data_IF_539927763233
#
_entry.id   IF_539927763233
#
_cell.length_a   1.000
_cell.length_b   1.000
_cell.length_c   1.000
_cell.angle_alpha   90.00
_cell.angle_beta   90.00
_cell.angle_gamma   90.00
#
_symmetry.space_group_name_H-M   'P 1'
#
loop_
_entity.id
_entity.type
_entity.pdbx_description
1 polymer ?
#
# COMPACT_ATOMS: atom_id res chain seq x y z
N UNK A 1 -30.67 3.17 7.30
CA UNK A 1 -29.46 2.97 7.55
C UNK A 1 -29.42 3.63 6.03
N UNK A 2 -29.05 5.17 6.09
CA UNK A 2 -29.33 5.84 4.80
C UNK A 2 -27.78 6.83 5.12
N UNK A 3 -26.68 5.63 4.61
CA UNK A 3 -25.43 6.56 4.31
C UNK A 3 -24.51 5.37 3.11
N UNK A 4 -23.38 6.38 2.52
CA UNK A 4 -22.49 5.22 2.02
C UNK A 4 -22.15 4.26 2.45
N UNK A 5 -22.40 3.43 1.28
CA UNK A 5 -21.94 1.66 1.97
C UNK A 5 -20.53 1.52 0.77
N UNK A 6 -19.40 1.12 1.64
CA UNK A 6 -18.92 0.35 0.61
C UNK A 6 -18.03 -0.93 1.02
N UNK A 7 -17.86 -1.87 0.16
CA UNK A 7 -18.01 -3.20 -0.03
C UNK A 7 -16.17 -3.12 0.53
N UNK A 8 -16.32 -3.91 0.90
CA UNK A 8 -14.60 -4.65 1.71
C UNK A 8 -14.38 -6.04 1.35
N UNK A 9 -13.28 -6.51 1.13
CA UNK A 9 -12.53 -7.98 1.04
C UNK A 9 -13.17 -8.90 2.14
N UNK A 10 -13.41 -9.80 1.56
CA UNK A 10 -13.30 -10.79 3.05
C UNK A 10 -12.07 -10.76 3.75
N UNK A 11 -10.69 -10.21 2.92
CA UNK A 11 -9.61 -10.45 3.75
C UNK A 11 -9.63 -9.39 5.01
N UNK A 12 -9.85 -8.45 4.52
CA UNK A 12 -10.08 -6.96 5.23
C UNK A 12 -11.25 -7.25 6.27
N UNK A 13 -12.27 -7.96 6.30
CA UNK A 13 -13.12 -8.57 7.56
C UNK A 13 -12.59 -9.19 8.34
N UNK A 14 -11.92 -10.45 7.89
CA UNK A 14 -11.24 -11.29 8.49
C UNK A 14 -9.82 -10.53 9.56
N UNK A 15 -9.39 -9.35 9.00
CA UNK A 15 -8.32 -8.74 9.59
C UNK A 15 -8.73 -7.88 10.88
N UNK A 16 -9.71 -7.17 10.52
CA UNK A 16 -10.76 -6.46 11.42
C UNK A 16 -11.14 -7.33 12.31
N UNK A 17 -11.21 -8.31 11.74
CA UNK A 17 -12.11 -9.05 13.48
C UNK A 17 -10.95 -10.09 13.92
N UNK A 18 -10.00 -10.34 13.58
CA UNK A 18 -8.52 -10.69 14.57
C UNK A 18 -8.20 -9.57 15.48
N UNK A 19 -8.31 -8.22 15.22
CA UNK A 19 -7.70 -7.37 15.88
C UNK A 19 -8.72 -6.96 16.56
N UNK A 20 -10.07 -7.04 16.56
CA UNK A 20 -11.06 -7.05 17.30
C UNK A 20 -11.03 -7.93 18.82
N UNK A 21 -10.82 -9.39 18.31
CA UNK A 21 -10.19 -9.99 19.11
C UNK A 21 -9.58 -10.58 20.01
N UNK A 22 -8.23 -10.25 19.51
CA UNK A 22 -6.95 -10.59 19.73
C UNK A 22 -5.91 -9.14 20.04
N UNK A 23 -6.83 -7.89 19.70
CA UNK A 23 -5.58 -6.47 20.10
C UNK A 23 -4.92 -6.20 19.80
N UNK A 24 -4.07 -7.14 18.51
CA UNK A 24 -3.10 -6.95 17.56
C UNK A 24 -3.27 -7.23 16.39
N UNK A 25 -2.60 -6.48 15.82
CA UNK A 25 -2.94 -6.43 14.34
C UNK A 25 -2.14 -7.48 13.95
N UNK A 26 -2.57 -8.46 12.52
CA UNK A 26 -1.90 -8.99 11.89
C UNK A 26 -1.08 -9.16 10.83
N UNK A 27 0.17 -9.23 10.74
CA UNK A 27 1.16 -7.93 9.72
C UNK A 27 1.08 -9.29 8.30
N UNK A 28 0.86 -9.94 8.71
CA UNK A 28 1.12 -11.41 8.00
C UNK A 28 -0.62 -11.34 6.80
N UNK A 29 -1.66 -10.97 7.34
CA UNK A 29 -3.02 -10.45 7.15
C UNK A 29 -2.81 -9.44 6.48
N UNK A 30 -2.29 -8.33 7.02
CA UNK A 30 -2.24 -6.69 6.84
C UNK A 30 -1.40 -6.99 5.34
N UNK A 31 -0.34 -7.33 5.28
CA UNK A 31 0.32 -7.00 3.80
C UNK A 31 -0.44 -8.19 2.76
N UNK A 32 -0.61 -9.09 3.05
CA UNK A 32 -1.70 -9.72 1.81
C UNK A 32 -2.67 -9.33 1.37
N UNK A 33 -3.26 -7.93 2.09
CA UNK A 33 -4.47 -6.94 1.47
C UNK A 33 -3.44 -6.35 0.25
N UNK A 34 -5.15 -5.82 -0.41
CA UNK A 34 -5.03 -4.93 -1.56
C UNK A 34 -4.54 -3.63 -1.10
N UNK A 35 -4.11 -2.87 -1.92
CA UNK A 35 -3.94 -1.01 -1.08
C UNK A 35 -4.97 -0.81 -1.07
N UNK A 36 -6.01 -1.30 -2.19
CA UNK A 36 -7.18 -0.16 -1.51
C UNK A 36 -7.73 -0.99 -0.08
N UNK A 37 -7.92 -2.07 0.21
CA UNK A 37 -8.35 -2.52 1.47
C UNK A 37 -7.20 -2.11 2.95
N UNK A 38 -5.96 -2.16 2.42
CA UNK A 38 -4.78 -1.26 3.58
C UNK A 38 -5.46 0.10 3.41
N UNK A 39 -5.73 0.92 2.70
CA UNK A 39 -6.29 2.31 2.55
C UNK A 39 -7.67 2.17 3.78
N UNK A 40 -8.59 1.35 3.32
CA UNK A 40 -9.72 1.33 4.37
C UNK A 40 -9.43 0.78 5.83
N UNK A 41 -8.26 0.24 5.75
CA UNK A 41 -7.82 -0.39 7.16
C UNK A 41 -7.21 1.01 7.91
N UNK A 42 -6.30 1.24 7.39
CA UNK A 42 -5.41 2.87 7.56
C UNK A 42 -6.55 3.52 8.42
N UNK A 43 -7.74 4.04 7.63
CA UNK A 43 -9.01 5.17 7.59
C UNK A 43 -9.83 4.59 8.80
N UNK A 44 -9.94 3.18 8.88
CA UNK A 44 -10.74 2.90 10.07
C UNK A 44 -10.14 2.77 11.35
N UNK A 45 -8.59 2.56 11.73
CA UNK A 45 -8.13 2.85 12.72
C UNK A 45 -7.61 4.04 12.62
N UNK A 46 -7.67 5.28 11.87
CA UNK A 46 -7.42 6.78 12.20
C UNK A 46 -8.95 7.45 12.79
N UNK A 47 -10.16 6.70 11.97
CA UNK A 47 -11.69 7.05 12.95
C UNK A 47 -11.82 7.04 14.02
N UNK A 48 -11.23 5.65 14.38
CA UNK A 48 -11.88 4.69 15.48
C UNK A 48 -10.38 5.40 16.76
N UNK A 49 -9.62 6.09 16.67
CA UNK A 49 -8.79 6.50 17.41
C UNK A 49 -7.86 5.47 17.83
N UNK A 50 -7.79 4.31 16.88
CA UNK A 50 -7.11 2.78 17.76
C UNK A 50 -5.27 2.95 17.07
N UNK A 51 -5.34 3.56 16.49
CA UNK A 51 -4.05 3.83 15.82
C UNK A 51 -2.94 4.45 17.17
N UNK A 52 -3.22 4.72 18.26
CA UNK A 52 -2.46 5.29 19.55
C UNK A 52 -2.23 4.33 20.37
N UNK A 53 -3.42 3.18 20.27
CA UNK A 53 -3.54 1.92 20.94
C UNK A 53 -2.25 1.10 20.68
N UNK A 54 -1.82 1.22 19.72
CA UNK A 54 -0.24 0.92 18.95
C UNK A 54 1.06 1.11 19.22
N UNK A 55 1.77 0.48 19.94
CA UNK A 55 3.65 1.03 19.91
C UNK A 55 3.92 1.63 18.55
N UNK A 56 4.00 1.25 17.75
CA UNK A 56 4.15 1.83 16.22
C UNK A 56 3.02 1.91 15.52
N UNK A 57 2.28 2.83 14.95
CA UNK A 57 1.40 3.49 14.28
C UNK A 57 1.71 2.91 12.91
N UNK A 58 0.41 2.45 12.06
CA UNK A 58 0.46 1.73 10.90
C UNK A 58 0.70 3.37 10.17
N UNK A 59 1.28 3.05 9.14
CA UNK A 59 1.76 4.20 8.27
C UNK A 59 0.45 4.34 6.97
N UNK A 60 0.66 5.42 6.43
CA UNK A 60 -0.59 5.32 5.08
C UNK A 60 0.04 4.53 4.23
N UNK A 61 -0.43 3.47 3.86
CA UNK A 61 0.03 2.39 3.08
C UNK A 61 0.29 3.33 1.56
N UNK A 62 0.30 4.20 1.11
CA UNK A 62 0.18 5.38 -0.14
C UNK A 62 1.95 6.38 0.28
N UNK A 63 2.14 6.60 1.60
CA UNK A 63 3.09 7.06 1.56
C UNK A 63 4.37 5.96 1.87
N UNK A 64 4.38 4.79 2.63
CA UNK A 64 4.66 3.77 2.27
C UNK A 64 5.27 3.21 0.62
N UNK A 65 4.54 3.22 -0.05
CA UNK A 65 4.58 2.89 -1.48
C UNK A 65 5.19 3.87 -2.10
N UNK A 66 5.17 5.52 -2.11
CA UNK A 66 5.70 6.68 -2.21
C UNK A 66 7.26 6.07 -2.22
N UNK A 67 7.34 5.80 -0.93
CA UNK A 67 8.98 5.61 -0.48
C UNK A 67 9.29 4.80 -1.04
N UNK A 68 9.02 3.36 -0.87
CA UNK A 68 9.30 2.27 -2.19
C UNK A 68 10.26 2.40 -3.46
N UNK A 69 9.06 3.43 -4.05
CA UNK A 69 8.81 3.87 -5.49
C UNK A 69 10.42 4.77 -5.63
N UNK A 70 10.24 5.60 -5.11
CA UNK A 70 11.23 6.71 -4.67
C UNK A 70 12.61 5.95 -4.89
N UNK A 71 12.39 4.73 -3.99
CA UNK A 71 14.09 4.19 -3.58
C UNK A 71 14.30 3.56 -4.88
N UNK A 72 13.21 2.55 -5.42
CA UNK A 72 13.74 1.81 -6.18
C UNK A 72 13.74 2.18 -7.60
N UNK A 73 12.99 3.81 -7.72
CA UNK A 73 13.32 4.34 -9.14
C UNK A 73 14.70 5.33 -9.12
N UNK A 74 15.35 5.62 -8.01
CA UNK A 74 16.83 5.96 -7.58
C UNK A 74 17.88 5.14 -8.03
N UNK A 75 17.68 3.81 -7.54
CA UNK A 75 18.19 2.42 -7.57
C UNK A 75 18.52 2.42 -9.46
N UNK A 76 17.47 2.09 -9.50
CA UNK A 76 17.46 1.58 -11.47
C UNK A 76 18.13 3.14 -11.89
N UNK A 77 18.00 3.89 -11.82
CA UNK A 77 18.12 5.52 -11.97
C UNK A 77 20.57 5.71 -11.93
N UNK A 78 20.39 5.47 -10.70
CA UNK A 78 21.77 5.39 -10.60
C UNK A 78 22.81 4.31 -11.28
N UNK A 79 21.80 3.85 -12.41
CA UNK A 79 22.62 2.25 -12.75
C UNK A 79 22.66 1.10 -12.11
N UNK A 80 21.64 0.72 -11.45
CA UNK A 80 21.57 -1.01 -10.51
C UNK A 80 20.57 -1.71 -11.61
N UNK A 81 21.02 -2.09 -12.59
CA UNK A 81 20.50 -3.20 -13.39
C UNK A 81 20.24 -4.70 -12.89
N UNK A 82 20.21 -4.86 -11.70
CA UNK A 82 19.46 -6.36 -10.76
C UNK A 82 18.24 -6.41 -11.30
N UNK A 83 17.89 -7.79 -12.11
CA UNK A 83 17.13 -8.03 -12.51
C UNK A 83 15.39 -7.99 -11.13
N UNK A 84 16.14 -8.66 -10.26
CA UNK A 84 15.12 -8.37 -9.15
C UNK A 84 14.53 -6.72 -8.50
N UNK A 85 15.20 -5.79 -8.69
CA UNK A 85 14.93 -4.27 -8.75
C UNK A 85 14.50 -3.58 -9.16
N UNK A 86 14.35 -3.90 -10.79
CA UNK A 86 13.67 -4.07 -12.22
C UNK A 86 12.26 -4.93 -11.77
N UNK A 87 12.20 -5.80 -11.28
CA UNK A 87 10.95 -6.06 -11.55
C UNK A 87 10.25 -5.73 -10.15
N UNK A 88 10.91 -5.60 -9.60
CA UNK A 88 9.67 -4.56 -8.21
C UNK A 88 9.71 -3.46 -8.67
N UNK A 89 10.47 -2.47 -9.10
CA UNK A 89 9.67 -1.64 -9.55
C UNK A 89 8.82 -1.45 -10.47
N UNK A 90 7.93 -2.07 -11.35
CA UNK A 90 7.74 -2.61 -12.36
C UNK A 90 6.32 -2.89 -11.52
N UNK A 91 6.37 -3.68 -10.32
CA UNK A 91 5.51 -3.89 -9.62
C UNK A 91 4.88 -2.78 -8.70
N UNK A 92 5.55 -2.12 -7.76
CA UNK A 92 5.34 -0.80 -7.45
C UNK A 92 5.11 0.18 -8.44
N UNK A 93 5.49 0.41 -9.93
CA UNK A 93 5.01 1.39 -10.76
C UNK A 93 3.63 0.78 -10.76
N UNK A 94 3.16 -0.07 -11.14
CA UNK A 94 1.80 -0.29 -11.21
C UNK A 94 0.72 -0.33 -9.97
N UNK A 95 1.43 -0.08 -9.24
CA UNK A 95 0.10 0.05 -8.25
C UNK A 95 0.35 1.52 -7.88
N UNK A 96 1.27 2.25 -8.37
CA UNK A 96 1.71 3.83 -7.94
C UNK A 96 0.72 4.45 -8.58
N UNK A 97 0.22 3.89 -10.35
CA UNK A 97 -0.48 4.11 -11.03
C UNK A 97 -2.05 3.76 -10.86
N UNK A 98 -2.13 2.53 -10.76
CA UNK A 98 -3.98 2.12 -9.95
C UNK A 98 -3.95 3.12 -8.86
N UNK A 99 -3.38 3.27 -8.51
CA UNK A 99 -3.60 4.56 -6.94
C UNK A 99 -3.18 5.63 -7.45
N UNK A 100 -3.47 6.16 -8.38
CA UNK A 100 -3.52 7.57 -9.13
C UNK A 100 -2.55 8.40 -8.09
N UNK A 101 -1.37 7.94 -7.96
CA UNK A 101 0.31 8.41 -6.77
C UNK A 101 1.15 9.15 -7.76
N UNK A 102 1.03 8.70 -9.49
CA UNK A 102 1.91 9.51 -10.84
C UNK A 102 0.82 9.72 -11.77
N UNK A 103 1.27 9.87 -12.51
CA UNK A 103 0.52 10.74 -13.82
C UNK A 103 0.70 9.51 -14.87
N UNK A 104 0.10 9.57 -16.13
CA UNK A 104 -0.04 8.59 -16.78
C UNK A 104 1.69 8.94 -17.95
N UNK A 105 1.52 10.13 -17.94
CA UNK A 105 3.37 10.98 -18.55
C UNK A 105 4.45 10.28 -17.33
N UNK A 106 4.44 10.07 -16.14
CA UNK A 106 5.45 9.67 -15.73
C UNK A 106 5.47 8.45 -15.68
N UNK A 107 4.03 7.39 -15.04
CA UNK A 107 4.51 5.94 -15.71
C UNK A 107 4.82 5.22 -17.06
N UNK A 108 4.69 6.47 -18.17
CA UNK A 108 5.26 5.77 -19.27
C UNK A 108 6.65 6.16 -19.61
N UNK A 109 7.38 7.12 -18.65
CA UNK A 109 8.39 7.55 -19.00
C UNK A 109 9.08 6.56 -18.02
N UNK A 110 8.96 5.82 -16.97
CA UNK A 110 9.55 5.26 -16.15
C UNK A 110 9.29 4.12 -16.80
N UNK A 111 8.63 4.00 -17.31
CA UNK A 111 7.97 2.19 -18.00
C UNK A 111 9.28 2.04 -19.21
N UNK A 112 9.80 3.28 -20.24
CA UNK A 112 10.53 3.33 -21.12
C UNK A 112 12.31 2.66 -20.76
N UNK A 113 12.20 3.66 -19.72
CA UNK A 113 13.53 3.18 -18.61
C UNK A 113 13.74 1.91 -18.52
N UNK A 114 12.68 0.87 -17.90
CA UNK A 114 12.39 -0.55 -17.94
C UNK A 114 12.71 -1.38 -18.92
N UNK A 115 12.52 -1.35 -19.94
CA UNK A 115 12.03 -2.05 -21.38
C UNK A 115 13.84 -2.34 -21.99
#
# INVERSE_FOLDING_TARGET
MVGPKRKVSQQLINLIKKLVFDGRIDEQMYEALSMDDKRVFHELLRITHTQHSFRDPIKDPRDVLKQEYVKLKGEVMLGNNNPSIIRELKKVLVDMYSAKLISDEEFKEVLIVLV
#
